data_IF_999167492963
#
_entry.id   IF_999167492963
#
_cell.length_a   1.000
_cell.length_b   1.000
_cell.length_c   1.000
_cell.angle_alpha   90.00
_cell.angle_beta   90.00
_cell.angle_gamma   90.00
#
_symmetry.space_group_name_H-M   'P 1'
#
loop_
_entity.id
_entity.type
_entity.pdbx_description
1 polymer ?
#
# COMPACT_ATOMS: atom_id res chain seq x y z
N UNK A 1 9.13 6.36 -3.99
CA UNK A 1 9.39 5.19 -4.64
C UNK A 1 9.25 5.24 -6.20
N UNK A 2 9.60 4.47 -6.94
CA UNK A 2 9.31 4.33 -8.51
C UNK A 2 8.20 3.65 -8.95
N UNK A 3 7.47 3.77 -10.19
CA UNK A 3 6.32 3.14 -10.48
C UNK A 3 6.69 1.63 -10.51
N UNK A 4 8.10 0.80 -10.93
CA UNK A 4 8.77 -0.54 -10.79
C UNK A 4 8.11 -0.96 -9.53
N UNK A 5 8.83 -0.47 -8.21
CA UNK A 5 8.33 -0.23 -6.91
C UNK A 5 6.86 -0.57 -6.42
N UNK A 6 6.38 0.03 -6.72
CA UNK A 6 4.61 0.45 -6.56
C UNK A 6 3.98 -0.74 -6.67
N UNK A 7 4.82 -1.34 -8.28
CA UNK A 7 4.57 -2.61 -8.95
C UNK A 7 4.52 -3.70 -8.37
N UNK A 8 5.67 -3.92 -8.22
CA UNK A 8 5.98 -5.45 -6.93
C UNK A 8 5.36 -4.92 -5.76
N UNK A 9 4.86 -3.89 -4.96
CA UNK A 9 4.16 -3.66 -3.69
C UNK A 9 3.18 -4.10 -3.75
N UNK A 10 1.99 -3.74 -4.89
CA UNK A 10 0.92 -4.04 -4.81
C UNK A 10 0.35 -5.53 -5.60
N UNK A 11 1.40 -6.11 -6.24
CA UNK A 11 1.48 -7.12 -7.14
C UNK A 11 0.33 -6.60 -8.29
N UNK A 12 0.29 -5.46 -8.87
CA UNK A 12 -0.66 -4.94 -10.03
C UNK A 12 0.98 -5.39 -11.10
N UNK A 13 0.31 -5.15 -12.37
CA UNK A 13 1.33 -5.09 -13.93
C UNK A 13 1.91 -4.29 -13.78
N UNK A 14 3.01 -3.54 -14.51
CA UNK A 14 3.36 -2.24 -14.60
C UNK A 14 2.52 -1.20 -14.90
N UNK A 15 1.96 -2.11 -16.27
CA UNK A 15 0.25 -0.89 -17.30
C UNK A 15 -0.04 -0.49 -16.42
N UNK A 16 -1.20 -1.81 -15.42
CA UNK A 16 -1.87 -1.50 -14.79
C UNK A 16 -1.69 -0.23 -13.67
N UNK A 17 -0.25 -0.43 -12.66
CA UNK A 17 -0.34 0.72 -11.86
C UNK A 17 0.19 1.70 -12.45
N UNK A 18 0.57 1.58 -13.80
CA UNK A 18 0.52 3.52 -14.59
C UNK A 18 -0.17 3.73 -14.64
N UNK A 19 -1.48 3.35 -14.95
CA UNK A 19 -2.45 3.59 -15.01
C UNK A 19 -3.51 4.35 -13.78
N UNK A 20 -3.54 3.95 -12.77
CA UNK A 20 -3.67 3.87 -11.28
C UNK A 20 -2.65 4.98 -11.13
N UNK A 21 -1.64 5.43 -11.27
CA UNK A 21 -0.18 6.51 -10.90
C UNK A 21 -0.90 7.53 -12.12
N UNK A 22 -1.47 7.61 -13.25
CA UNK A 22 -1.98 8.60 -14.21
C UNK A 22 -3.07 9.29 -13.58
N UNK A 23 -4.05 8.34 -13.25
CA UNK A 23 -5.53 8.99 -12.24
C UNK A 23 -5.00 9.66 -11.13
N UNK A 24 -4.29 9.35 -10.56
CA UNK A 24 -3.65 9.88 -8.95
C UNK A 24 -3.23 11.34 -9.62
N UNK A 25 -2.41 11.18 -10.14
CA UNK A 25 -1.76 12.62 -10.90
C UNK A 25 -2.77 13.60 -11.58
N UNK A 26 -3.35 13.07 -12.26
CA UNK A 26 -4.40 13.78 -13.01
C UNK A 26 -5.61 14.68 -11.86
N UNK A 27 -5.53 13.84 -10.80
CA UNK A 27 -6.68 14.33 -9.79
C UNK A 27 -5.56 15.16 -8.70
N UNK A 28 -4.37 15.09 -9.10
CA UNK A 28 -3.28 16.03 -8.10
C UNK A 28 -2.95 15.52 -6.50
N UNK A 29 -3.06 14.23 -6.13
CA UNK A 29 -3.10 13.53 -5.59
C UNK A 29 -1.21 12.69 -4.97
N UNK A 30 -0.59 12.76 -6.47
CA UNK A 30 0.68 12.27 -6.93
C UNK A 30 1.33 13.11 -7.71
N UNK A 31 2.59 13.18 -7.64
CA UNK A 31 3.60 14.23 -8.50
C UNK A 31 4.73 13.23 -8.76
N UNK A 32 4.95 13.14 -10.08
CA UNK A 32 6.26 12.60 -10.71
C UNK A 32 7.54 13.93 -10.54
N UNK A 33 8.27 12.92 -10.03
CA UNK A 33 9.76 13.66 -9.58
C UNK A 33 11.09 13.08 -10.37
N UNK A 34 11.94 13.78 -10.61
CA UNK A 34 13.55 13.04 -10.77
C UNK A 34 13.78 12.52 -9.65
N UNK A 35 14.35 11.61 -9.58
CA UNK A 35 15.13 11.14 -7.93
C UNK A 35 16.81 12.40 -8.34
N UNK A 36 16.70 13.19 -7.20
CA UNK A 36 18.37 14.02 -6.64
C UNK A 36 19.56 13.11 -6.82
N UNK A 37 19.65 11.78 -6.77
CA UNK A 37 20.46 11.23 -6.58
C UNK A 37 20.43 10.36 -8.36
N UNK A 38 19.81 9.94 -8.56
CA UNK A 38 20.59 9.30 -10.20
C UNK A 38 18.95 9.82 -10.96
N UNK A 39 19.14 10.85 -11.71
CA UNK A 39 18.48 11.46 -12.68
C UNK A 39 18.03 10.58 -13.79
N UNK A 40 17.94 9.64 -13.59
CA UNK A 40 17.23 8.26 -14.77
C UNK A 40 16.62 7.62 -14.08
N UNK A 41 16.21 7.76 -12.58
CA UNK A 41 15.07 7.72 -11.83
C UNK A 41 13.60 8.32 -11.78
N UNK A 42 12.56 7.64 -12.15
CA UNK A 42 11.36 8.86 -11.20
C UNK A 42 10.47 8.44 -10.23
N UNK A 43 11.17 9.10 -9.42
CA UNK A 43 9.57 8.71 -7.99
C UNK A 43 8.52 9.57 -8.15
N UNK A 44 7.44 8.61 -7.66
CA UNK A 44 5.92 9.49 -7.33
C UNK A 44 5.80 9.86 -6.01
N UNK A 45 5.89 11.07 -5.77
CA UNK A 45 5.75 11.69 -4.55
C UNK A 45 3.93 12.08 -4.42
N UNK A 46 3.73 11.54 -3.48
CA UNK A 46 1.85 11.69 -2.82
C UNK A 46 1.96 13.46 -2.29
N UNK A 47 0.43 13.94 -2.82
CA UNK A 47 0.70 15.09 -1.89
C UNK A 47 0.09 15.23 -0.99
N UNK A 48 0.45 15.10 0.04
CA UNK A 48 0.25 14.90 1.43
C UNK A 48 -0.60 15.39 2.12
N UNK A 49 -1.02 16.74 1.98
CA UNK A 49 -1.87 17.79 2.18
C UNK A 49 -3.03 17.41 1.45
N UNK A 50 -3.14 17.27 0.40
CA UNK A 50 -4.41 17.25 -0.33
C UNK A 50 -4.83 15.84 0.10
N UNK A 51 -4.01 14.77 -0.08
CA UNK A 51 -4.59 12.84 0.46
C UNK A 51 -5.08 13.60 1.56
N UNK A 52 -4.39 14.01 2.67
CA UNK A 52 -4.94 13.87 4.38
C UNK A 52 -6.55 14.69 4.38
N UNK A 53 -6.22 16.05 3.41
CA UNK A 53 -8.04 16.80 3.48
C UNK A 53 -9.19 16.14 2.68
N UNK A 54 -9.01 14.90 1.65
CA UNK A 54 -9.66 14.46 0.90
C UNK A 54 -10.29 12.92 1.93
N UNK A 55 -8.90 12.33 1.92
CA UNK A 55 -9.06 11.06 2.73
C UNK A 55 -9.00 11.54 4.31
N UNK A 56 -8.29 12.32 5.23
CA UNK A 56 -7.96 12.20 6.31
C UNK A 56 -9.29 11.89 7.21
N UNK A 57 -10.55 12.96 7.19
CA UNK A 57 -11.71 12.50 8.02
C UNK A 57 -12.01 11.37 8.08
N UNK A 58 -12.12 10.40 7.14
CA UNK A 58 -12.76 9.23 6.73
C UNK A 58 -11.95 7.98 7.35
N UNK A 59 -10.68 8.03 7.15
CA UNK A 59 -10.07 7.39 7.62
C UNK A 59 -9.18 7.62 9.44
N UNK A 60 -9.41 8.52 10.12
CA UNK A 60 -9.63 9.26 11.20
C UNK A 60 -11.23 8.23 11.75
N UNK A 61 -12.45 8.11 11.22
CA UNK A 61 -13.79 7.88 11.52
C UNK A 61 -13.28 5.98 11.49
N UNK A 62 -12.55 5.60 10.68
CA UNK A 62 -12.36 4.36 10.27
C UNK A 62 -11.65 3.53 11.26
N UNK A 63 -10.29 4.38 11.47
CA UNK A 63 -9.78 4.16 12.90
C UNK A 63 -10.39 4.02 14.22
N UNK A 64 -11.36 5.24 14.57
CA UNK A 64 -12.28 5.34 15.67
C UNK A 64 -12.92 3.46 15.59
N UNK A 65 -13.97 3.45 14.30
CA UNK A 65 -14.28 2.22 14.34
C UNK A 65 -13.59 1.05 14.74
N UNK A 66 -12.53 0.99 14.16
CA UNK A 66 -11.72 -0.24 14.15
C UNK A 66 -11.07 -0.48 15.72
N UNK A 67 -11.15 0.91 16.67
CA UNK A 67 -10.52 0.60 17.51
C UNK A 67 -11.43 0.24 19.12
N UNK A 68 -12.60 0.75 18.46
CA UNK A 68 -14.38 -0.30 19.03
C UNK A 68 -14.14 -1.77 19.23
N UNK A 69 -13.49 -1.85 17.98
CA UNK A 69 -13.40 -3.57 18.01
C UNK A 69 -12.30 -4.16 18.16
N UNK A 70 -11.19 -3.29 18.49
CA UNK A 70 -10.10 -3.78 19.04
C UNK A 70 -10.15 -4.24 20.55
N UNK A 71 -11.15 -3.19 21.08
CA UNK A 71 -11.21 -3.22 22.81
C UNK A 71 -12.12 -4.10 23.03
N UNK A 72 -12.80 -4.66 22.13
CA UNK A 72 -13.52 -6.05 22.26
C UNK A 72 -12.75 -7.67 22.71
N UNK A 73 -11.27 -7.29 22.69
CA UNK A 73 -10.31 -8.11 22.64
C UNK A 73 -9.00 -7.76 23.33
N UNK A 74 -8.65 -9.00 23.97
CA UNK A 74 -7.42 -9.04 24.95
C UNK A 74 -6.00 -8.47 24.22
N UNK A 75 -4.66 -7.52 24.66
CA UNK A 75 -3.96 -7.69 24.13
C UNK A 75 -3.46 -9.48 23.22
N UNK A 76 -3.35 -10.23 24.37
CA UNK A 76 -2.50 -11.73 23.95
C UNK A 76 -3.50 -11.93 22.78
N UNK A 77 -4.82 -11.92 22.62
CA UNK A 77 -5.72 -12.03 21.72
C UNK A 77 -5.52 -11.58 20.46
N UNK A 78 -5.24 -10.17 20.73
CA UNK A 78 -4.99 -9.29 19.22
C UNK A 78 -3.56 -9.54 18.35
N UNK A 79 -2.92 -10.17 19.92
CA UNK A 79 -1.30 -10.80 19.19
C UNK A 79 -1.43 -11.89 18.29
N UNK A 80 -2.30 -12.90 19.13
CA UNK A 80 -2.55 -14.46 18.57
C UNK A 80 -3.29 -13.87 16.99
N UNK A 81 -3.88 -13.17 16.59
CA UNK A 81 -5.01 -12.59 15.26
C UNK A 81 -3.54 -11.76 14.48
N UNK A 82 -2.75 -10.84 14.86
CA UNK A 82 -1.86 -10.43 14.26
C UNK A 82 -0.69 -11.36 14.01
N UNK A 83 -0.19 -12.41 14.44
CA UNK A 83 0.56 -13.28 14.33
C UNK A 83 -0.38 -14.40 13.26
N UNK A 84 -1.72 -14.55 13.14
CA UNK A 84 -2.25 -15.54 12.18
C UNK A 84 -2.15 -14.83 10.98
N UNK A 85 -2.40 -13.54 11.15
CA UNK A 85 -2.42 -12.77 10.04
C UNK A 85 -0.76 -12.77 9.13
N UNK A 86 -0.13 -12.58 9.58
CA UNK A 86 1.58 -12.39 9.25
C UNK A 86 1.67 -13.80 8.77
N UNK A 87 1.44 -15.10 9.44
CA UNK A 87 1.95 -16.53 8.98
C UNK A 87 1.22 -16.89 7.65
N UNK A 88 -0.50 -16.74 7.77
CA UNK A 88 -0.88 -17.05 6.59
C UNK A 88 -0.15 -16.15 5.20
N UNK A 89 -0.57 -14.59 5.49
CA UNK A 89 -0.24 -13.63 4.26
C UNK A 89 1.24 -14.44 3.51
N UNK A 90 2.64 -14.57 4.62
CA UNK A 90 3.65 -15.45 4.21
C UNK A 90 3.62 -16.55 3.36
N UNK A 91 2.60 -17.93 4.33
CA UNK A 91 2.24 -18.83 3.20
C UNK A 91 1.76 -18.53 1.93
N UNK A 92 0.74 -17.76 1.61
CA UNK A 92 0.27 -17.48 0.58
C UNK A 92 0.90 -16.13 -0.56
N UNK A 93 2.24 -15.79 -0.03
CA UNK A 93 2.97 -15.23 -1.02
C UNK A 93 3.99 -15.88 -1.19
N UNK A 94 4.73 -16.99 -0.40
CA UNK A 94 5.33 -17.89 -0.91
C UNK A 94 4.84 -18.76 -2.10
N UNK A 95 3.90 -19.23 -1.46
CA UNK A 95 2.70 -20.03 -2.94
C UNK A 95 2.67 -19.57 -4.18
N UNK A 96 2.32 -18.01 -4.10
CA UNK A 96 2.06 -17.32 -5.40
C UNK A 96 3.56 -17.28 -5.91
N UNK A 97 4.66 -17.01 -5.34
CA UNK A 97 5.69 -16.78 -6.08
C UNK A 97 6.49 -18.03 -6.12
N UNK A 98 6.14 -19.46 -6.04
CA UNK A 98 6.01 -20.62 -6.40
C UNK A 98 5.53 -21.00 -8.22
N UNK A 99 4.20 -20.76 -7.74
CA UNK A 99 3.26 -20.77 -9.01
C UNK A 99 4.09 -19.48 -10.26
N UNK A 100 4.64 -19.17 -9.44
CA UNK A 100 4.74 -17.72 -11.20
C UNK A 100 6.25 -18.42 -11.77
N UNK A 101 6.83 -18.76 -10.84
CA UNK A 101 8.21 -19.65 -11.63
C UNK A 101 8.17 -21.00 -11.88
N UNK A 102 7.00 -21.46 -11.79
CA UNK A 102 7.02 -22.57 -12.71
C UNK A 102 6.96 -22.91 -13.99
N UNK A 103 7.27 -23.56 -15.45
CA UNK A 103 7.53 -23.18 -16.39
C UNK A 103 6.32 -23.74 -17.48
#
# INVERSE_FOLDING_TARGET
>A
MTAGELAILTGLTTGAITGVIDRLEKRGFVNREKDPKDRRKVLIVPDQEKSFQVFGPMFTRLQEKLTEVYQQFSEDDLQIIASYFDKTNKAIHELAKELKNQP
#
